data_IF_578426650900
#
_entry.id   IF_578426650900
#
_cell.length_a   1.000
_cell.length_b   1.000
_cell.length_c   1.000
_cell.angle_alpha   90.00
_cell.angle_beta   90.00
_cell.angle_gamma   90.00
#
_symmetry.space_group_name_H-M   'P 1'
#
loop_
_entity.id
_entity.type
_entity.pdbx_description
1 polymer ?
#
# COMPACT_ATOMS: atom_id res chain seq x y z
N UNK A 1 19.37 9.81 -5.95
CA UNK A 1 19.31 7.88 -5.86
C UNK A 1 18.21 7.83 -7.00
N UNK A 2 18.03 6.62 -7.71
CA UNK A 2 16.94 6.16 -7.89
C UNK A 2 16.52 5.03 -7.45
N UNK A 3 15.53 5.01 -6.49
CA UNK A 3 15.58 4.05 -5.23
C UNK A 3 14.36 3.20 -5.85
N UNK A 4 14.57 1.76 -6.03
CA UNK A 4 13.10 1.02 -6.22
C UNK A 4 12.39 0.61 -4.73
N UNK A 5 11.12 0.22 -4.68
CA UNK A 5 10.11 -0.16 -3.44
C UNK A 5 9.75 -1.35 -3.72
N UNK A 6 9.62 -2.03 -2.42
CA UNK A 6 8.58 -3.24 -2.94
C UNK A 6 8.29 -3.27 -1.42
N UNK A 7 6.55 -3.28 -2.27
CA UNK A 7 5.64 -3.23 -1.03
C UNK A 7 5.50 -4.54 -0.78
N UNK A 8 5.53 -4.95 0.74
CA UNK A 8 5.28 -6.26 1.08
C UNK A 8 4.57 -6.34 2.21
N UNK A 9 3.71 -7.44 2.83
CA UNK A 9 3.22 -8.02 3.97
C UNK A 9 3.38 -8.69 4.61
N UNK A 10 4.05 -8.66 5.61
CA UNK A 10 4.54 -10.78 5.96
C UNK A 10 3.11 -11.22 6.46
N UNK A 11 2.15 -11.08 6.37
CA UNK A 11 1.19 -12.10 6.66
C UNK A 11 0.25 -12.34 5.43
N UNK A 12 1.04 -11.87 4.37
CA UNK A 12 0.58 -12.81 2.99
C UNK A 12 1.35 -13.55 2.37
N UNK A 13 1.09 -14.31 1.95
CA UNK A 13 1.90 -15.50 1.35
C UNK A 13 2.50 -14.73 0.41
N UNK A 14 3.84 -15.08 0.40
CA UNK A 14 5.11 -14.16 -0.27
C UNK A 14 4.70 -14.54 -1.64
N UNK A 15 4.37 -13.64 -2.47
CA UNK A 15 3.82 -13.63 -3.81
C UNK A 15 4.71 -13.33 -5.03
N UNK A 16 4.90 -12.98 -6.04
CA UNK A 16 5.20 -12.07 -7.12
C UNK A 16 5.59 -11.04 -7.08
N UNK A 17 5.73 -10.36 -5.64
CA UNK A 17 5.94 -9.06 -5.47
C UNK A 17 6.65 -7.82 -6.32
N UNK A 18 6.20 -7.08 -7.10
CA UNK A 18 7.06 -6.59 -8.28
C UNK A 18 7.09 -5.28 -7.71
N UNK A 19 8.56 -4.85 -8.06
CA UNK A 19 9.21 -3.80 -7.45
C UNK A 19 8.76 -2.44 -7.80
N UNK A 20 8.65 -1.59 -7.27
CA UNK A 20 7.91 0.04 -7.96
C UNK A 20 9.38 1.06 -8.38
N UNK A 21 9.02 1.86 -9.14
CA UNK A 21 9.51 3.08 -9.45
C UNK A 21 8.86 4.01 -9.07
N UNK A 22 9.59 5.26 -8.74
CA UNK A 22 8.74 6.60 -8.12
C UNK A 22 9.28 7.86 -9.72
N UNK A 23 8.39 7.37 -10.53
CA UNK A 23 8.55 7.96 -11.84
C UNK A 23 8.13 10.18 -11.61
N UNK A 24 7.31 9.68 -11.27
CA UNK A 24 6.90 11.15 -11.02
C UNK A 24 7.52 11.90 -10.09
N UNK A 25 7.93 11.65 -9.25
CA UNK A 25 8.13 12.38 -7.80
C UNK A 25 7.32 13.03 -7.05
N UNK A 26 5.80 12.76 -7.49
CA UNK A 26 4.90 13.76 -6.94
C UNK A 26 4.56 13.24 -5.40
N UNK A 27 5.43 11.56 -5.27
CA UNK A 27 5.15 11.28 -3.78
C UNK A 27 6.49 10.89 -3.95
N UNK A 28 7.11 11.67 -2.25
CA UNK A 28 8.39 11.25 -2.67
C UNK A 28 8.62 9.94 -2.05
N UNK A 29 7.80 8.82 -1.29
CA UNK A 29 7.87 7.52 -0.79
C UNK A 29 7.02 7.16 -0.88
N UNK A 30 6.53 5.67 -1.04
CA UNK A 30 5.20 5.16 -1.47
C UNK A 30 4.70 4.76 0.02
N UNK A 31 5.19 4.65 1.15
CA UNK A 31 4.59 4.79 2.43
C UNK A 31 3.58 5.22 2.63
N UNK A 32 3.46 6.88 2.82
CA UNK A 32 2.34 7.43 2.63
C UNK A 32 1.16 7.14 1.74
N UNK A 33 1.44 7.48 1.03
CA UNK A 33 0.02 7.01 -0.28
C UNK A 33 -0.33 6.03 -0.10
N UNK A 34 0.26 4.59 0.16
CA UNK A 34 -0.09 3.23 0.87
C UNK A 34 -0.88 3.20 1.55
N UNK A 35 -0.34 3.80 2.75
CA UNK A 35 -0.99 3.86 4.41
C UNK A 35 -2.26 4.50 3.48
N UNK A 36 -2.41 5.61 2.88
CA UNK A 36 -3.38 6.60 3.00
C UNK A 36 -4.52 5.79 2.35
N UNK A 37 -4.09 4.80 1.39
CA UNK A 37 -5.28 4.12 0.20
C UNK A 37 -5.92 3.13 1.42
N UNK A 38 -4.75 2.27 2.26
CA UNK A 38 -5.11 1.59 3.11
C UNK A 38 -6.04 1.87 4.29
N UNK A 39 -5.77 3.11 4.94
CA UNK A 39 -6.73 3.60 5.47
C UNK A 39 -8.15 3.78 5.28
N UNK A 40 -8.36 4.10 3.92
CA UNK A 40 -9.66 4.23 3.04
C UNK A 40 -10.62 3.34 2.82
N UNK A 41 -9.65 2.49 2.74
CA UNK A 41 -10.02 0.72 2.41
C UNK A 41 -10.66 0.61 3.74
N UNK A 42 -10.04 0.86 5.11
CA UNK A 42 -10.51 0.38 6.43
C UNK A 42 -11.76 0.81 6.76
N UNK A 43 -11.82 2.75 6.44
CA UNK A 43 -12.61 3.21 6.82
C UNK A 43 -13.85 2.88 6.14
N UNK A 44 -14.09 2.47 4.53
CA UNK A 44 -15.14 2.55 3.75
C UNK A 44 -15.55 1.49 4.00
N UNK A 45 -14.69 0.68 4.03
CA UNK A 45 -15.21 -1.28 3.38
C UNK A 45 -14.84 -2.25 4.57
N UNK A 46 -13.89 -1.68 5.87
CA UNK A 46 -13.73 -2.62 6.95
C UNK A 46 -12.82 -3.61 6.54
N UNK A 47 -11.68 -3.04 5.07
CA UNK A 47 -11.15 -4.22 4.61
C UNK A 47 -9.46 -3.76 4.51
N UNK A 48 -8.69 -4.44 4.63
CA UNK A 48 -7.07 -4.23 3.97
C UNK A 48 -6.64 -4.86 2.59
N UNK A 49 -6.21 -4.04 2.37
CA UNK A 49 -5.90 -4.18 0.59
C UNK A 49 -4.37 -5.35 0.86
N UNK A 50 -4.60 -5.71 -0.07
CA UNK A 50 -3.00 -6.68 -0.53
C UNK A 50 -1.37 -5.73 -1.10
N UNK A 51 -0.41 -6.05 -0.35
CA UNK A 51 0.59 -5.39 -0.95
C UNK A 51 0.65 -4.78 -2.61
N UNK A 52 0.64 -6.40 -3.43
CA UNK A 52 0.27 -6.17 -4.43
C UNK A 52 -0.56 -5.18 -5.02
N UNK A 53 -1.78 -5.24 -4.40
CA UNK A 53 -3.08 -4.23 -5.12
C UNK A 53 -2.87 -2.98 -4.62
N UNK A 54 -2.42 -2.77 -3.13
CA UNK A 54 -1.64 -1.42 -2.97
C UNK A 54 -1.11 -0.91 -4.14
N UNK A 55 0.32 -1.79 -4.46
CA UNK A 55 1.50 -1.23 -5.75
C UNK A 55 0.45 -0.86 -6.83
N UNK A 56 -0.77 -1.86 -7.25
CA UNK A 56 -1.22 -1.69 -8.53
C UNK A 56 -1.94 0.01 -8.50
N UNK A 57 -2.33 0.29 -7.06
CA UNK A 57 -2.75 1.45 -6.89
C UNK A 57 -2.00 2.65 -7.07
N UNK A 58 -0.69 2.35 -6.26
CA UNK A 58 0.39 3.62 -6.58
C UNK A 58 0.77 3.71 -8.24
N UNK A 59 0.56 2.81 -8.69
CA UNK A 59 0.94 3.09 -10.32
C UNK A 59 -0.19 3.55 -10.81
N UNK A 60 -1.12 3.18 -10.79
CA UNK A 60 -2.41 3.98 -11.50
C UNK A 60 -2.96 5.42 -10.77
N UNK A 61 -2.72 5.64 -10.02
CA UNK A 61 -2.73 6.66 -9.34
C UNK A 61 -1.63 7.73 -8.65
N UNK A 62 -0.51 7.76 -8.00
CA UNK A 62 0.45 7.95 -7.36
C UNK A 62 1.55 8.36 -8.39
N UNK A 63 1.32 8.44 -9.76
CA UNK A 63 3.14 8.23 -10.46
C UNK A 63 4.23 7.13 -10.13
N UNK A 64 3.75 6.26 -9.98
CA UNK A 64 4.65 4.82 -9.86
C UNK A 64 4.95 4.06 -11.28
N UNK A 65 5.50 3.29 -11.38
CA UNK A 65 5.38 2.61 -12.52
C UNK A 65 6.00 0.99 -11.72
N UNK A 66 6.12 0.22 -12.84
CA UNK A 66 6.27 -1.52 -12.20
C UNK A 66 7.22 -1.52 -13.08
N UNK A 67 8.75 -2.14 -12.73
CA UNK A 67 9.88 -1.97 -13.03
C UNK A 67 10.21 -3.13 -13.62
N UNK A 68 10.65 -2.94 -15.10
CA UNK A 68 11.03 -4.07 -16.39
C UNK A 68 12.57 -3.97 -16.86
N UNK A 69 12.84 -5.33 -16.17
CA UNK A 69 14.42 -5.78 -16.31
C UNK A 69 14.95 -6.03 -14.83
N UNK A 70 16.63 -5.49 -15.21
CA UNK A 70 17.36 -5.21 -13.88
C UNK A 70 16.64 -4.40 -13.08
N UNK A 71 17.11 -4.69 -11.70
CA UNK A 71 17.16 -3.92 -10.34
C UNK A 71 17.83 -3.23 -10.54
N UNK A 72 17.49 -1.62 -9.85
CA UNK A 72 18.46 -0.33 -10.12
C UNK A 72 19.21 -1.17 -8.67
N UNK A 73 20.39 -0.60 -8.26
CA UNK A 73 21.42 -0.76 -7.34
C UNK A 73 21.02 -0.48 -5.84
N UNK A 74 19.81 -0.07 -5.70
CA UNK A 74 19.02 0.34 -4.26
C UNK A 74 17.83 -0.34 -4.54
N UNK A 75 17.09 -1.10 -3.81
CA UNK A 75 15.86 -1.45 -3.65
C UNK A 75 15.41 -1.96 -2.16
N UNK A 76 14.44 -0.93 -1.76
CA UNK A 76 14.08 -0.61 -0.25
C UNK A 76 12.59 -1.64 -0.44
N UNK A 77 12.60 -2.83 0.43
CA UNK A 77 11.22 -3.25 1.35
C UNK A 77 10.84 -2.60 1.97
N UNK A 78 9.66 -2.51 1.86
CA UNK A 78 9.01 -1.81 2.52
C UNK A 78 7.56 -2.09 2.72
N UNK A 79 7.29 -2.56 4.18
CA UNK A 79 6.32 -3.36 5.39
C UNK A 79 5.06 -2.66 5.60
N UNK A 80 4.31 -2.63 5.03
CA UNK A 80 2.96 -2.11 4.95
C UNK A 80 2.33 -2.18 5.69
N UNK A 81 2.27 -3.40 6.80
CA UNK A 81 1.79 -3.80 8.16
C UNK A 81 2.62 -2.77 8.75
N UNK A 82 3.71 -2.58 8.99
CA UNK A 82 4.67 -1.91 10.19
C UNK A 82 4.59 -0.79 9.42
N UNK A 83 4.83 0.04 8.52
CA UNK A 83 4.63 1.36 8.19
C UNK A 83 3.09 1.67 8.72
N UNK A 84 2.14 1.21 8.40
CA UNK A 84 0.64 1.30 9.12
C UNK A 84 0.90 1.57 10.61
N UNK A 85 1.86 0.61 11.39
CA UNK A 85 1.73 0.95 12.89
C UNK A 85 2.74 2.24 13.27
N UNK A 86 3.57 2.53 12.78
CA UNK A 86 4.41 3.49 12.72
C UNK A 86 3.87 5.06 12.55
N UNK A 87 2.62 5.23 11.32
CA UNK A 87 2.72 6.11 10.77
C UNK A 87 1.23 7.14 12.14
N UNK A 88 1.36 8.37 11.57
CA UNK A 88 0.20 9.37 12.80
C UNK A 88 -0.75 9.18 11.32
N UNK A 89 -1.59 8.56 11.84
CA UNK A 89 -3.14 7.84 11.27
C UNK A 89 -4.11 8.62 10.79
N UNK A 90 -4.45 9.94 11.66
CA UNK A 90 -5.09 11.11 11.93
C UNK A 90 -4.55 11.86 10.97
N UNK A 91 -2.96 12.34 10.92
CA UNK A 91 -2.39 13.27 9.54
C UNK A 91 -2.44 12.59 8.35
N UNK A 92 -2.36 11.42 7.80
CA UNK A 92 -2.43 10.37 7.20
C UNK A 92 -3.86 10.71 6.23
N UNK A 93 -4.09 10.60 7.51
CA UNK A 93 -5.98 9.96 6.70
C UNK A 93 -7.24 11.48 6.14
N UNK A 94 -6.74 12.71 6.91
CA UNK A 94 -7.14 13.38 6.60
C UNK A 94 -6.71 14.42 5.55
N UNK A 95 -5.25 13.58 4.94
CA UNK A 95 -4.33 14.49 4.06
C UNK A 95 -5.29 14.71 2.50
N UNK A 96 -5.73 15.50 2.20
CA UNK A 96 -6.02 15.86 0.84
C UNK A 96 -5.16 15.94 0.06
N UNK A 97 -4.00 15.68 -0.19
CA UNK A 97 -3.00 15.64 -1.42
C UNK A 97 -2.45 13.94 -1.47
N UNK A 98 -3.48 13.23 -1.05
CA UNK A 98 -3.62 12.08 -1.34
C UNK A 98 -4.95 11.65 -2.16
N UNK A 99 -5.74 12.39 -2.11
CA UNK A 99 -7.17 12.43 -3.04
C UNK A 99 -6.96 12.04 -4.21
N UNK A 100 -7.25 10.95 -4.62
CA UNK A 100 -7.71 10.79 -6.01
C UNK A 100 -8.84 11.01 -7.02
N UNK A 101 -9.46 10.85 -8.25
CA UNK A 101 -10.42 11.11 -8.40
C UNK A 101 -10.50 9.58 -8.82
N UNK A 102 -11.36 8.91 -8.48
CA UNK A 102 -11.75 7.38 -8.88
C UNK A 102 -10.97 6.52 -7.97
N UNK A 103 -10.03 7.10 -7.21
CA UNK A 103 -9.81 6.16 -6.46
C UNK A 103 -10.74 5.18 -5.49
N UNK A 104 -11.66 6.22 -4.29
CA UNK A 104 -12.34 4.69 -3.80
C UNK A 104 -12.86 3.64 -4.80
N UNK A 105 -13.36 4.04 -6.45
CA UNK A 105 -14.15 3.40 -7.11
C UNK A 105 -12.94 2.02 -7.75
N UNK A 106 -11.85 2.51 -7.75
CA UNK A 106 -10.64 1.74 -7.71
C UNK A 106 -10.19 0.42 -6.34
N UNK A 107 -10.73 1.47 -5.20
CA UNK A 107 -10.37 0.12 -4.35
C UNK A 107 -11.97 -0.68 -4.06
N UNK A 108 -13.11 -0.59 -4.16
CA UNK A 108 -13.98 -0.77 -4.66
C UNK A 108 -13.75 -2.06 -5.40
N UNK A 109 -13.52 -1.71 -6.41
CA UNK A 109 -13.54 -3.19 -7.49
C UNK A 109 -11.97 -4.30 -7.17
N UNK A 110 -11.70 -3.73 -6.16
CA UNK A 110 -10.38 -4.71 -5.34
C UNK A 110 -10.70 -6.13 -4.76
N UNK A 111 -12.47 -5.37 -4.31
CA UNK A 111 -13.04 -6.40 -3.34
C UNK A 111 -13.69 -7.49 -4.19
N UNK A 112 -13.81 -8.76 -3.82
CA UNK A 112 -12.81 -9.44 -2.26
C UNK A 112 -11.70 -10.29 -3.04
N UNK A 113 -11.00 -10.18 -4.32
CA UNK A 113 -10.14 -10.59 -4.58
C UNK A 113 -8.85 -10.58 -4.07
N UNK A 114 -8.74 -9.24 -3.85
CA UNK A 114 -7.00 -8.72 -3.23
C UNK A 114 -7.25 -8.23 -1.87
N UNK A 115 -7.84 -8.73 -0.74
CA UNK A 115 -7.79 -8.22 -0.32
C UNK A 115 -7.13 -8.98 1.24
N UNK A 116 -6.76 -8.90 2.11
CA UNK A 116 -6.32 -9.79 3.45
C UNK A 116 -7.32 -10.07 4.55
N UNK A 117 -7.42 -10.72 4.77
CA UNK A 117 -8.74 -11.19 6.19
C UNK A 117 -7.32 -11.06 6.84
N UNK A 118 -7.54 -10.37 7.89
CA UNK A 118 -7.15 -10.43 9.25
C UNK A 118 -8.32 -11.56 9.79
N UNK A 119 -7.60 -12.74 9.20
CA UNK A 119 -8.20 -13.81 10.19
C UNK A 119 -7.92 -13.41 12.21
N UNK A 120 -8.99 -13.24 12.84
CA UNK A 120 -9.08 -12.45 14.07
C UNK A 120 -7.81 -12.81 14.97
N UNK A 121 -7.17 -12.06 15.44
CA UNK A 121 -6.14 -11.62 16.74
C UNK A 121 -6.72 -11.09 17.41
N UNK A 122 -7.65 -10.29 17.32
CA UNK A 122 -8.76 -9.66 18.47
C UNK A 122 -8.97 -10.68 19.67
N UNK A 123 -8.47 -11.62 19.26
CA UNK A 123 -9.20 -12.98 20.58
C UNK A 123 -7.47 -13.22 21.06
N UNK A 124 -7.21 -12.70 21.86
CA UNK A 124 -6.47 -13.48 23.14
C UNK A 124 -5.08 -12.38 23.59
N UNK A 125 -5.93 -11.36 24.34
CA UNK A 125 -5.31 -11.24 26.26
C UNK A 125 -6.26 -10.35 26.32
N UNK A 126 -7.04 -11.26 27.13
CA UNK A 126 -7.79 -11.16 28.35
C UNK A 126 -7.46 -12.33 28.92
N UNK A 127 -6.25 -12.90 29.19
CA UNK A 127 -5.82 -13.75 30.50
C UNK A 127 -5.08 -13.22 31.83
#
# INVERSE_FOLDING_TARGET
>A
MNEAYQLFNPVESVGDEKSLFNVSKETAHPIEPAVYVQLQAEALYGVRLGARRLSEILVQFYGYCWIEGELPVSLEKVDIRQAREDVDVDDVFDNEAFERDGLIRAIHQSIPRDVVTLSGSLSEKVA
#
